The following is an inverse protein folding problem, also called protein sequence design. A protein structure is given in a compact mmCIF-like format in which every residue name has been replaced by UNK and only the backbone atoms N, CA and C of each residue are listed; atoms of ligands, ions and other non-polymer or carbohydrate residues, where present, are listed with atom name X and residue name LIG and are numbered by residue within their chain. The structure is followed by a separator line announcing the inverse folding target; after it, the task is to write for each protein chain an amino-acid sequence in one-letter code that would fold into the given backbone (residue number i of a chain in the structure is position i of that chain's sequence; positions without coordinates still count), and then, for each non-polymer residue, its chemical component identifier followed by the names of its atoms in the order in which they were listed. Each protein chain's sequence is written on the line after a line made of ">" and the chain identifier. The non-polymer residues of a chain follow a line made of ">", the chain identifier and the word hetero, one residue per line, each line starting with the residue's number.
data_IF_950813380147
#
_entry.id   IF_950813380147
#
_cell.length_a   1.000
_cell.length_b   1.000
_cell.length_c   1.000
_cell.angle_alpha   90.00
_cell.angle_beta   90.00
_cell.angle_gamma   90.00
#
_symmetry.space_group_name_H-M   'P 1'
#
loop_
_entity.id
_entity.type
_entity.pdbx_description
1 polymer ?
#
# COMPACT_ATOMS: atom_id res chain seq x y z
N UNK A 1 13.41 -30.60 -12.15
CA UNK A 1 14.41 -30.30 -11.13
C UNK A 1 14.27 -29.30 -10.60
N UNK A 2 14.00 -28.50 -9.28
CA UNK A 2 13.74 -27.64 -9.13
C UNK A 2 15.34 -26.94 -9.69
N UNK A 3 15.70 -25.44 -10.14
CA UNK A 3 16.36 -25.06 -10.89
C UNK A 3 17.57 -23.96 -9.80
N UNK A 4 17.39 -24.47 -7.94
CA UNK A 4 18.19 -24.21 -7.37
C UNK A 4 18.20 -24.73 -5.77
N UNK A 5 18.34 -26.07 -5.69
CA UNK A 5 18.38 -26.38 -4.43
C UNK A 5 19.05 -25.75 -3.05
N UNK A 6 18.10 -25.63 -1.90
CA UNK A 6 18.59 -24.63 -0.72
C UNK A 6 18.90 -25.50 0.49
N UNK A 7 20.42 -25.85 0.81
CA UNK A 7 20.08 -26.96 1.41
C UNK A 7 20.19 -26.23 3.00
N UNK A 8 20.55 -24.85 2.93
CA UNK A 8 20.04 -24.06 3.47
C UNK A 8 19.36 -23.48 4.32
N UNK A 9 17.89 -23.59 3.95
CA UNK A 9 16.64 -23.72 3.93
C UNK A 9 16.28 -24.58 4.72
N UNK A 10 15.98 -24.95 6.33
CA UNK A 10 15.57 -26.03 7.07
C UNK A 10 14.06 -25.03 7.30
N UNK A 11 12.84 -25.98 8.09
CA UNK A 11 11.63 -25.63 7.79
C UNK A 11 11.40 -24.74 8.96
N UNK A 12 12.33 -24.86 9.88
CA UNK A 12 12.55 -23.53 10.81
C UNK A 12 13.16 -22.12 10.43
N UNK A 13 14.56 -22.23 9.73
CA UNK A 13 14.40 -21.33 8.78
C UNK A 13 14.31 -20.40 7.52
N UNK A 14 13.09 -21.63 6.96
CA UNK A 14 12.00 -21.00 6.01
C UNK A 14 10.90 -20.28 6.63
N UNK A 15 10.34 -20.69 8.28
CA UNK A 15 9.18 -19.96 9.10
C UNK A 15 9.90 -18.55 9.64
N UNK A 16 11.14 -18.38 9.71
CA UNK A 16 11.52 -17.13 10.11
C UNK A 16 10.89 -16.03 9.38
N UNK A 17 10.42 -14.90 10.62
CA UNK A 17 10.05 -13.66 10.15
C UNK A 17 11.10 -12.97 8.85
N UNK A 18 12.20 -13.25 8.96
CA UNK A 18 13.69 -12.67 8.37
C UNK A 18 13.36 -13.50 7.18
N UNK A 19 13.51 -14.30 6.92
CA UNK A 19 12.49 -14.90 5.55
C UNK A 19 11.88 -14.46 4.59
N UNK A 20 10.31 -14.73 5.57
CA UNK A 20 9.23 -14.59 5.19
C UNK A 20 9.16 -12.69 4.86
N UNK A 21 9.96 -11.83 5.68
CA UNK A 21 9.58 -10.69 5.18
C UNK A 21 10.50 -10.16 3.91
N UNK A 22 11.40 -11.22 3.73
CA UNK A 22 12.65 -10.90 2.56
C UNK A 22 12.27 -11.56 1.34
N UNK A 23 12.22 -12.78 1.23
CA UNK A 23 11.74 -13.72 0.27
C UNK A 23 10.62 -13.36 -0.24
N UNK A 24 9.26 -13.73 0.06
CA UNK A 24 8.22 -13.38 -0.11
C UNK A 24 8.04 -12.12 -0.36
N UNK A 25 8.41 -10.77 0.53
CA UNK A 25 7.77 -9.60 -0.51
C UNK A 25 8.30 -8.86 -1.74
N UNK A 26 10.03 -9.61 -1.89
CA UNK A 26 10.40 -9.74 -2.93
C UNK A 26 9.29 -10.40 -4.60
N UNK A 27 8.38 -11.22 -3.88
CA UNK A 27 7.24 -11.19 -4.91
C UNK A 27 6.40 -10.24 -5.29
N UNK A 28 6.10 -9.58 -4.37
CA UNK A 28 5.17 -8.21 -4.36
C UNK A 28 5.79 -7.20 -4.47
N UNK A 29 7.07 -6.80 -5.23
CA UNK A 29 7.55 -5.64 -5.71
C UNK A 29 7.59 -5.21 -6.96
N UNK A 30 6.88 -6.41 -7.73
CA UNK A 30 6.16 -6.22 -9.18
C UNK A 30 5.05 -5.03 -9.19
N UNK A 31 4.73 -4.89 -7.78
CA UNK A 31 3.75 -4.00 -7.78
C UNK A 31 3.75 -2.73 -7.26
N UNK A 32 5.08 -1.94 -6.77
CA UNK A 32 5.69 -0.61 -6.47
C UNK A 32 5.00 0.27 -6.99
N UNK A 33 4.38 1.59 -6.45
CA UNK A 33 4.16 2.86 -6.97
C UNK A 33 5.29 3.31 -7.54
N UNK A 34 4.90 4.23 -8.92
CA UNK A 34 5.50 5.34 -9.75
C UNK A 34 6.61 5.78 -9.01
N UNK A 35 7.90 6.33 -9.31
CA UNK A 35 8.54 6.58 -8.36
C UNK A 35 9.46 6.41 -7.71
N UNK A 36 9.35 5.24 -6.87
CA UNK A 36 9.82 4.24 -6.11
C UNK A 36 11.79 4.15 -6.59
N UNK A 37 12.46 4.32 -6.11
CA UNK A 37 14.05 4.21 -6.60
C UNK A 37 14.64 3.03 -7.01
N UNK A 38 15.01 2.76 -8.07
CA UNK A 38 15.57 1.04 -8.71
C UNK A 38 16.59 1.47 -8.71
N UNK A 39 17.29 0.15 -8.33
CA UNK A 39 18.75 0.02 -8.87
C UNK A 39 18.42 -0.97 -9.35
N UNK A 40 20.52 -1.19 -10.09
CA UNK A 40 20.54 -2.67 -10.92
C UNK A 40 21.16 -3.93 -10.15
N UNK A 41 20.18 -4.68 -10.53
CA UNK A 41 20.98 -6.39 -9.98
C UNK A 41 22.30 -6.24 -10.22
N UNK A 42 23.05 -7.22 -10.13
CA UNK A 42 23.76 -8.13 -10.90
C UNK A 42 23.88 -8.59 -12.15
N UNK A 43 22.39 -9.38 -12.36
CA UNK A 43 21.90 -9.49 -13.12
C UNK A 43 21.20 -8.50 -14.48
N UNK A 44 21.88 -7.03 -14.05
CA UNK A 44 21.29 -6.21 -14.85
C UNK A 44 19.91 -5.78 -15.16
N UNK A 45 19.32 -6.33 -14.31
CA UNK A 45 17.82 -6.08 -13.95
C UNK A 45 17.32 -5.10 -13.01
N UNK A 46 15.92 -4.30 -13.13
CA UNK A 46 15.97 -3.07 -12.46
C UNK A 46 15.25 -3.59 -10.51
N UNK A 47 15.32 -3.21 -9.98
CA UNK A 47 15.32 -4.46 -8.89
C UNK A 47 15.25 -2.72 -7.43
N UNK A 48 14.00 -3.28 -6.82
CA UNK A 48 14.03 -1.92 -5.59
C UNK A 48 15.27 -1.87 -4.82
N UNK A 49 15.41 -0.09 -4.97
CA UNK A 49 16.86 -0.36 -4.35
C UNK A 49 16.26 -0.23 -2.55
N UNK A 50 15.79 -1.54 -2.19
CA UNK A 50 15.92 -1.75 -0.65
C UNK A 50 16.98 -2.81 -0.32
N UNK A 51 17.72 -2.55 0.97
CA UNK A 51 18.61 -3.31 1.79
C UNK A 51 17.92 -4.30 2.61
N UNK A 52 18.39 -5.38 3.43
CA UNK A 52 17.41 -6.38 4.05
C UNK A 52 17.36 -5.44 5.39
N UNK A 53 18.71 -5.13 5.50
CA UNK A 53 18.86 -3.95 6.99
C UNK A 53 17.74 -3.04 6.94
N UNK A 54 17.25 -2.37 5.79
CA UNK A 54 16.21 -1.33 5.22
C UNK A 54 14.69 -1.81 5.99
N UNK A 55 14.03 -3.45 6.38
CA UNK A 55 13.10 -3.81 6.37
C UNK A 55 12.24 -3.23 7.36
N UNK A 56 11.23 -2.01 7.61
CA UNK A 56 10.72 -1.55 9.00
C UNK A 56 10.67 -2.56 10.27
N UNK A 57 11.33 -2.78 11.08
CA UNK A 57 10.47 -3.30 11.90
C UNK A 57 9.02 -2.88 12.98
N UNK A 58 9.10 -1.59 12.84
CA UNK A 58 7.79 -0.65 12.98
C UNK A 58 7.03 -0.37 11.99
N UNK A 59 5.62 -0.41 12.05
CA UNK A 59 4.58 0.15 10.82
C UNK A 59 4.95 1.81 10.63
N UNK A 60 5.12 2.57 11.88
CA UNK A 60 4.57 3.52 12.19
C UNK A 60 6.20 4.43 12.95
N UNK A 61 7.22 5.22 12.27
CA UNK A 61 8.42 5.66 12.66
C UNK A 61 8.33 6.80 13.18
N UNK A 62 8.56 7.51 13.77
CA UNK A 62 9.06 9.37 14.08
C UNK A 62 10.44 9.43 13.40
N UNK A 63 10.61 9.71 12.43
CA UNK A 63 11.51 10.22 11.87
C UNK A 63 12.42 11.32 12.42
N UNK A 64 11.63 12.54 12.82
CA UNK A 64 12.12 14.17 13.47
C UNK A 64 10.95 14.28 15.01
N UNK A 65 11.78 14.61 15.69
CA UNK A 65 11.04 15.29 16.68
C UNK A 65 11.02 14.46 17.76
N UNK A 66 9.79 14.98 19.00
CA UNK A 66 9.80 14.15 20.04
C UNK A 66 8.55 13.32 20.15
N UNK A 67 7.95 12.73 20.32
CA UNK A 67 6.65 11.62 20.42
C UNK A 67 6.24 10.48 20.97
N UNK A 68 5.50 10.03 21.53
CA UNK A 68 5.01 9.06 22.23
C UNK A 68 3.55 8.82 20.82
N UNK A 69 3.96 6.96 20.48
CA UNK A 69 2.73 6.84 19.89
C UNK A 69 2.00 5.73 20.35
N UNK A 70 0.89 5.71 20.91
CA UNK A 70 -0.04 5.17 21.57
C UNK A 70 -1.34 4.63 20.52
N UNK A 71 -1.69 3.62 21.20
CA UNK A 71 -3.02 3.23 20.67
C UNK A 71 -2.92 2.81 18.96
N UNK A 72 -1.64 2.45 18.76
CA UNK A 72 -1.60 1.84 17.29
C UNK A 72 -2.78 0.48 16.88
N UNK A 73 -3.51 1.09 15.72
CA UNK A 73 -4.54 -0.23 15.24
C UNK A 73 -4.23 0.30 13.93
N UNK A 74 -3.64 -1.58 13.06
CA UNK A 74 -3.46 -1.45 11.99
C UNK A 74 -4.30 -2.85 11.25
N UNK A 75 -4.97 -2.38 10.23
CA UNK A 75 -5.40 -3.28 9.32
C UNK A 75 -4.69 -2.75 7.53
N UNK A 76 -4.96 -3.68 6.98
CA UNK A 76 -4.51 -3.70 5.26
C UNK A 76 -4.88 -2.37 4.62
N UNK A 77 -5.91 -2.00 5.17
CA UNK A 77 -6.60 -0.79 4.17
C UNK A 77 -6.85 0.33 5.45
N UNK A 78 -6.20 0.32 6.51
CA UNK A 78 -6.66 1.39 7.53
C UNK A 78 -5.46 1.56 8.81
N UNK A 79 -5.05 2.74 8.76
CA UNK A 79 -3.71 2.46 9.98
C UNK A 79 -4.16 3.77 10.94
N UNK A 80 -4.79 3.30 12.11
CA UNK A 80 -5.11 4.57 13.34
C UNK A 80 -4.38 4.67 14.59
N UNK A 81 -3.23 6.00 15.38
CA UNK A 81 -2.85 6.00 16.49
C UNK A 81 -2.73 7.31 16.98
N UNK A 82 -3.10 7.46 18.10
CA UNK A 82 -2.76 8.51 18.74
C UNK A 82 -1.40 8.92 18.62
N UNK A 83 -0.79 10.24 18.33
CA UNK A 83 0.45 10.93 19.11
C UNK A 83 0.12 11.99 19.64
N UNK A 84 1.43 11.87 20.83
CA UNK A 84 1.78 13.05 21.82
C UNK A 84 3.06 13.54 21.37
N UNK A 85 2.90 14.28 20.44
CA UNK A 85 4.21 15.33 20.07
C UNK A 85 4.43 16.44 21.36
N UNK A 86 5.68 16.80 21.33
CA UNK A 86 6.08 17.95 22.18
C UNK A 86 6.23 18.60 21.60
N UNK A 87 7.03 18.64 19.97
CA UNK A 87 7.80 19.31 19.12
C UNK A 87 7.26 18.71 18.04
N UNK A 88 7.21 19.83 16.40
CA UNK A 88 6.63 19.69 15.43
C UNK A 88 7.36 18.46 14.97
N UNK A 89 7.05 17.17 14.41
CA UNK A 89 6.93 15.88 14.40
C UNK A 89 6.63 15.24 12.92
N UNK A 90 7.68 14.50 12.08
CA UNK A 90 7.59 14.02 10.91
C UNK A 90 7.27 12.63 11.45
N UNK A 91 6.25 11.71 10.96
CA UNK A 91 6.43 10.26 11.33
C UNK A 91 6.01 9.74 9.56
N UNK A 92 6.48 8.85 9.73
CA UNK A 92 6.63 7.78 8.35
C UNK A 92 5.86 7.00 8.75
N UNK A 93 4.70 6.46 7.72
CA UNK A 93 4.09 5.09 8.13
C UNK A 93 4.80 4.16 6.77
N UNK A 94 4.95 2.96 6.78
CA UNK A 94 6.01 2.16 6.27
C UNK A 94 5.03 1.28 5.51
N UNK A 95 4.18 2.04 4.46
CA UNK A 95 3.45 1.55 3.48
C UNK A 95 3.97 3.08 2.53
N UNK A 96 3.61 1.96 1.28
CA UNK A 96 3.68 2.40 0.08
C UNK A 96 2.71 3.70 -0.67
N UNK A 97 2.95 4.70 -0.53
CA UNK A 97 2.10 5.73 -1.04
C UNK A 97 1.05 5.73 -2.41
N UNK A 98 0.24 4.50 -2.57
CA UNK A 98 -0.44 3.84 -3.94
C UNK A 98 -2.19 5.26 -3.69
N UNK A 99 -2.30 5.79 -5.17
CA UNK A 99 -3.49 6.44 -5.66
C UNK A 99 -4.94 5.71 -4.58
N UNK A 100 -5.41 6.47 -3.83
CA UNK A 100 -6.50 6.19 -2.85
C UNK A 100 -6.21 6.31 -1.33
N UNK A 101 -5.05 6.36 -0.93
CA UNK A 101 -4.28 6.52 0.43
C UNK A 101 -4.86 7.67 0.86
N UNK A 102 -5.68 8.33 2.70
CA UNK A 102 -6.12 9.70 2.63
C UNK A 102 -5.68 9.76 3.97
N UNK A 103 -5.03 10.71 4.65
CA UNK A 103 -4.99 10.87 5.94
C UNK A 103 -6.09 11.72 6.79
N UNK A 104 -6.02 11.66 7.92
CA UNK A 104 -7.30 12.69 8.63
C UNK A 104 -6.16 12.81 10.10
N UNK A 105 -6.04 14.32 10.75
CA UNK A 105 -5.77 14.65 11.86
C UNK A 105 -6.81 15.12 12.32
N UNK A 106 -7.19 14.47 13.38
CA UNK A 106 -8.44 15.18 14.27
C UNK A 106 -9.41 15.02 13.66
N UNK A 107 -9.65 14.38 12.40
CA UNK A 107 -10.84 14.00 11.81
C UNK A 107 -10.90 14.96 10.53
N UNK A 108 -9.69 15.78 10.44
CA UNK A 108 -9.82 16.83 9.31
C UNK A 108 -8.30 16.15 8.32
N UNK A 109 -8.82 16.16 6.62
CA UNK A 109 -8.41 15.99 5.92
C UNK A 109 -7.42 16.67 6.17
N UNK A 110 -5.74 15.55 6.19
CA UNK A 110 -4.49 16.20 6.07
C UNK A 110 -3.39 15.90 4.65
N UNK A 111 -2.68 16.43 4.59
CA UNK A 111 -1.61 15.97 3.54
C UNK A 111 -0.72 14.78 3.82
N UNK A 112 -0.66 14.19 2.93
CA UNK A 112 0.23 12.99 2.70
C UNK A 112 1.15 13.53 2.02
N UNK A 113 2.41 13.63 2.48
CA UNK A 113 3.82 13.21 1.76
C UNK A 113 4.48 12.28 1.52
N UNK A 114 5.03 12.29 0.25
CA UNK A 114 5.90 10.94 -0.01
C UNK A 114 7.33 11.02 -0.38
N UNK A 115 7.80 12.33 -0.23
CA UNK A 115 8.95 12.63 -0.86
C UNK A 115 10.32 12.43 -0.11
N UNK A 116 10.03 10.69 -0.31
CA UNK A 116 11.30 9.90 0.10
C UNK A 116 11.61 8.53 -1.06
N UNK A 117 12.36 8.19 -0.91
CA UNK A 117 13.13 7.09 -2.12
C UNK A 117 11.94 6.32 -2.19
N UNK A 118 11.33 5.62 -1.23
CA UNK A 118 10.57 4.60 -1.25
C UNK A 118 9.10 5.03 -1.75
N UNK A 119 9.24 6.23 -1.73
CA UNK A 119 7.28 7.02 -1.69
C UNK A 119 6.65 6.35 -0.59
N UNK A 120 7.06 6.04 0.67
CA UNK A 120 6.43 5.70 1.82
C UNK A 120 5.55 7.20 2.41
N UNK A 121 4.57 6.72 3.12
CA UNK A 121 3.46 7.24 3.45
C UNK A 121 4.54 8.11 5.08
N UNK A 122 4.21 9.87 4.12
CA UNK A 122 4.61 10.85 5.88
C UNK A 122 3.95 11.58 6.00
N UNK A 123 3.86 11.90 7.26
CA UNK A 123 2.96 12.94 7.59
C UNK A 123 3.46 14.05 8.78
N UNK A 124 3.94 16.03 8.49
CA UNK A 124 4.48 16.66 9.50
C UNK A 124 3.09 16.74 10.22
N UNK A 125 3.18 16.29 11.52
CA UNK A 125 2.11 16.66 12.42
C UNK A 125 3.06 17.57 13.18
N UNK A 126 1.76 19.05 13.76
CA UNK A 126 2.53 19.91 14.74
C UNK A 126 2.51 19.34 16.15
N UNK A 127 2.93 20.54 17.30
CA UNK A 127 3.06 19.81 18.41
C UNK A 127 1.23 19.43 18.85
N UNK A 128 1.35 18.74 19.99
CA UNK A 128 0.19 18.55 20.73
C UNK A 128 0.14 16.78 20.56
N UNK A 129 -1.36 16.82 21.14
CA UNK A 129 -1.82 15.19 20.98
C UNK A 129 -2.59 15.53 19.80
N UNK A 130 -2.95 14.47 18.85
CA UNK A 130 -3.50 14.44 17.55
C UNK A 130 -3.77 12.67 17.64
N UNK A 131 -5.09 12.64 17.28
CA UNK A 131 -5.40 11.46 16.32
C UNK A 131 -5.41 11.21 15.34
N UNK A 132 -4.58 10.15 14.44
CA UNK A 132 -3.97 10.11 12.97
C UNK A 132 -4.93 8.91 12.66
N UNK A 133 -5.55 9.38 11.78
CA UNK A 133 -5.98 7.97 10.82
C UNK A 133 -5.62 8.01 9.24
N UNK A 134 -5.55 6.94 9.26
CA UNK A 134 -4.73 6.61 7.21
C UNK A 134 -6.14 5.90 6.69
N UNK A 135 -6.07 6.18 5.58
CA UNK A 135 -6.99 4.77 5.31
C UNK A 135 -7.33 4.95 3.57
N UNK A 136 -7.17 3.71 3.50
CA UNK A 136 -7.08 3.42 1.60
C UNK A 136 -8.41 3.86 1.26
N UNK A 137 -9.33 4.38 0.47
CA UNK A 137 -10.20 5.04 0.05
C UNK A 137 -10.49 3.99 -1.48
N UNK A 138 -11.55 3.44 -2.34
CA UNK A 138 -11.52 2.98 -3.42
C UNK A 138 -11.34 4.29 -4.12
N UNK A 139 -10.72 4.14 -5.17
CA UNK A 139 -10.29 5.41 -6.26
C UNK A 139 -11.41 5.37 -7.10
N UNK A 140 -11.56 6.96 -7.53
CA UNK A 140 -12.51 7.14 -8.50
C UNK A 140 -12.56 6.20 -9.61
N UNK A 141 -11.41 5.89 -10.40
CA UNK A 141 -11.56 4.86 -11.15
C UNK A 141 -12.24 3.60 -11.19
N UNK A 142 -12.61 3.36 -9.68
CA UNK A 142 -13.14 1.97 -9.41
C UNK A 142 -14.63 2.83 -9.61
N UNK A 143 -15.15 3.26 -9.60
CA UNK A 143 -16.85 3.97 -9.80
C UNK A 143 -16.90 3.87 -11.23
N UNK A 144 -15.65 4.56 -11.71
CA UNK A 144 -15.89 4.82 -13.17
C UNK A 144 -16.14 3.44 -14.01
N UNK A 145 -15.24 2.28 -13.96
CA UNK A 145 -15.11 1.25 -14.23
C UNK A 145 -16.53 0.25 -14.24
N UNK A 146 -17.13 0.80 -12.85
CA UNK A 146 -18.50 -0.04 -12.67
C UNK A 146 -19.09 0.59 -13.32
N UNK A 147 -19.23 1.46 -13.70
CA UNK A 147 -20.86 2.37 -14.26
C UNK A 147 -20.06 2.21 -15.90
N UNK A 148 -18.97 2.05 -16.38
CA UNK A 148 -18.92 1.31 -17.89
C UNK A 148 -19.04 -0.31 -17.68
N UNK A 149 -19.21 -1.04 -16.84
CA UNK A 149 -19.47 -2.27 -16.73
C UNK A 149 -20.75 -2.60 -16.85
N UNK A 150 -21.56 -1.84 -16.05
CA UNK A 150 -22.99 -1.75 -15.74
C UNK A 150 -23.67 -1.43 -17.58
N UNK A 151 -23.31 -0.13 -17.83
CA UNK A 151 -23.35 0.54 -19.36
C UNK A 151 -23.52 -0.90 -20.13
N UNK A 152 -22.21 -1.59 -19.98
CA UNK A 152 -22.13 -2.53 -21.34
C UNK A 152 -22.89 -3.88 -21.21
N UNK A 153 -23.28 -4.16 -19.75
CA UNK A 153 -23.81 -5.14 -19.40
C UNK A 153 -25.29 -5.11 -19.63
N UNK A 154 -25.62 -3.80 -19.79
CA UNK A 154 -27.37 -3.44 -20.29
C UNK A 154 -27.80 -3.50 -21.47
N UNK A 155 -26.73 -2.93 -22.41
CA UNK A 155 -26.72 -3.21 -23.79
C UNK A 155 -26.45 -4.14 -24.56
N UNK A 156 -26.09 -5.32 -23.82
CA UNK A 156 -25.38 -6.45 -24.49
C UNK A 156 -27.12 -7.42 -24.20
N UNK A 157 -27.57 -6.97 -22.84
CA UNK A 157 -29.05 -7.29 -22.28
C UNK A 157 -30.34 -6.66 -23.19
N UNK A 158 -29.92 -6.29 -23.48
CA UNK A 158 -30.80 -5.19 -24.48
C UNK A 158 -30.95 -5.92 -26.10
N UNK A 159 -29.58 -5.99 -26.94
CA UNK A 159 -29.20 -6.79 -27.81
C UNK A 159 -29.69 -8.08 -27.86
N UNK A 160 -29.79 -9.05 -26.58
CA UNK A 160 -30.08 -10.49 -26.71
C UNK A 160 -31.75 -10.27 -26.52
N UNK A 161 -32.01 -9.47 -25.81
CA UNK A 161 -33.70 -9.21 -25.63
C UNK A 161 -34.40 -8.84 -27.21
N UNK A 162 -33.89 -8.32 -27.92
CA UNK A 162 -34.01 -7.66 -29.00
C UNK A 162 -33.91 -9.32 -29.74
N UNK A 163 -33.17 -9.89 -30.06
CA UNK A 163 -32.91 -10.92 -31.23
C UNK A 163 -33.53 -11.95 -30.79
N UNK A 164 -34.21 -12.06 -29.24
CA UNK A 164 -35.16 -13.16 -29.11
C UNK A 164 -36.44 -12.77 -29.64
N UNK A 165 -36.71 -11.71 -29.55
CA UNK A 165 -38.18 -10.53 -29.87
C UNK A 165 -38.39 -11.13 -31.31
N UNK A 166 -37.32 -10.89 -32.30
CA UNK A 166 -37.12 -10.65 -33.53
C UNK A 166 -37.87 -12.33 -34.36
N UNK A 167 -36.81 -13.43 -33.23
CA UNK A 167 -37.02 -15.21 -33.78
C UNK A 167 -38.01 -15.66 -33.61
N UNK A 168 -39.24 -15.03 -32.75
CA UNK A 168 -40.08 -15.29 -32.09
C UNK A 168 -41.03 -15.13 -32.91
N UNK A 169 -41.14 -13.88 -34.15
CA UNK A 169 -41.73 -13.47 -34.83
C UNK A 169 -41.94 -14.06 -36.31
N UNK A 170 -41.23 -14.72 -36.46
CA UNK A 170 -40.81 -15.60 -37.72
C UNK A 170 -41.23 -17.07 -37.02
#
# INVERSE_FOLDING_TARGET
>A
KPQTYRPDLTDEIATSEEIINWDISQSSFEYIPKGVELKKSELGTNVVNIKKSEIPTEEVQILSGLAQINSLNSTPSKINFIVNAKDPLQVRVNVFNFPGWNAKVDGKKFTIADNNRLKLITLNIPEGVHRVEIQFKDTFDRFTGNIISLTSLLILFFFIIRQWKIRDIH
#
